data_IF_508579192521
#
_entry.id   IF_508579192521
#
_cell.length_a   1.000
_cell.length_b   1.000
_cell.length_c   1.000
_cell.angle_alpha   90.00
_cell.angle_beta   90.00
_cell.angle_gamma   90.00
#
_symmetry.space_group_name_H-M   'P 1'
#
loop_
_entity.id
_entity.type
_entity.pdbx_description
1 polymer ?
#
# COMPACT_ATOMS: atom_id res chain seq x y z
N UNK A 1 -5.51 -2.26 -4.70
CA UNK A 1 -7.20 -2.54 -5.08
C UNK A 1 -7.85 -3.36 -3.49
N UNK A 2 -8.98 -3.08 -3.68
CA UNK A 2 -9.47 -3.71 -2.18
C UNK A 2 -10.01 -5.19 -3.01
N UNK A 3 -8.51 -6.03 -3.36
CA UNK A 3 -8.48 -7.32 -4.53
C UNK A 3 -9.42 -7.25 -5.37
N UNK A 4 -10.04 -8.26 -5.95
CA UNK A 4 -10.94 -8.33 -7.22
C UNK A 4 -12.24 -7.10 -7.19
N UNK A 5 -12.73 -7.04 -5.78
CA UNK A 5 -13.85 -6.17 -5.70
C UNK A 5 -13.52 -5.00 -6.22
N UNK A 6 -12.15 -4.32 -6.09
CA UNK A 6 -12.22 -3.55 -6.20
C UNK A 6 -11.64 -2.84 -7.79
N UNK A 7 -11.44 -3.90 -8.49
CA UNK A 7 -11.10 -3.99 -9.72
C UNK A 7 -12.26 -3.81 -10.91
N UNK A 8 -13.55 -3.94 -10.43
CA UNK A 8 -14.23 -4.33 -10.66
C UNK A 8 -15.29 -2.75 -11.01
N UNK A 9 -15.76 -1.82 -12.25
CA UNK A 9 -15.84 -0.62 -12.74
C UNK A 9 -17.07 -0.11 -11.29
N UNK A 10 -17.43 -0.77 -11.37
CA UNK A 10 -19.14 -0.30 -10.14
C UNK A 10 -18.40 -0.04 -8.83
N UNK A 11 -17.44 -0.95 -8.26
CA UNK A 11 -16.80 -0.87 -6.80
C UNK A 11 -15.59 -0.13 -6.86
N UNK A 12 -14.77 0.64 -7.73
CA UNK A 12 -13.79 1.13 -7.73
C UNK A 12 -13.98 2.34 -6.98
N UNK A 13 -15.32 3.23 -7.08
CA UNK A 13 -15.73 4.84 -6.11
C UNK A 13 -15.39 3.96 -4.14
N UNK A 14 -16.19 2.51 -4.51
CA UNK A 14 -16.79 2.26 -2.75
C UNK A 14 -15.25 1.66 -2.36
N UNK A 15 -14.59 1.37 -3.20
CA UNK A 15 -13.03 0.71 -3.15
C UNK A 15 -12.02 2.03 -2.13
N UNK A 16 -12.22 2.92 -3.34
CA UNK A 16 -11.39 4.44 -2.60
C UNK A 16 -12.08 4.78 -1.63
N UNK A 17 -13.01 5.21 -1.16
CA UNK A 17 -13.58 5.50 -0.43
C UNK A 17 -13.33 4.41 1.09
N UNK A 18 -13.36 3.56 1.27
CA UNK A 18 -12.65 2.39 2.10
C UNK A 18 -11.42 2.95 2.57
N UNK A 19 -10.80 2.74 2.02
CA UNK A 19 -9.15 3.62 1.75
C UNK A 19 -9.44 5.14 2.34
N UNK A 20 -10.30 5.79 2.01
CA UNK A 20 -9.88 7.27 2.71
C UNK A 20 -10.31 7.05 4.23
N UNK A 21 -10.96 6.14 4.63
CA UNK A 21 -11.36 5.86 6.39
C UNK A 21 -9.98 6.35 6.99
N UNK A 22 -8.97 5.35 6.74
CA UNK A 22 -8.16 5.41 7.37
C UNK A 22 -6.12 4.90 7.06
N UNK A 23 -6.31 4.27 5.63
CA UNK A 23 -5.13 4.06 5.14
C UNK A 23 -4.78 4.66 4.45
N UNK A 24 -5.25 5.65 3.95
CA UNK A 24 -4.69 6.18 2.76
C UNK A 24 -4.38 7.66 3.70
N UNK A 25 -5.14 8.48 4.73
CA UNK A 25 -4.51 9.47 5.19
C UNK A 25 -3.53 9.02 6.38
N UNK A 26 -3.00 7.61 6.77
CA UNK A 26 -2.02 7.01 7.68
C UNK A 26 -0.62 7.19 6.86
N UNK A 27 -0.73 6.43 5.62
CA UNK A 27 -0.18 6.42 4.35
C UNK A 27 0.47 8.13 3.64
N UNK A 28 -0.16 9.04 3.61
CA UNK A 28 0.14 10.32 3.06
C UNK A 28 0.73 10.69 4.22
N UNK A 29 0.55 10.71 6.10
CA UNK A 29 0.90 11.55 7.10
C UNK A 29 1.98 10.59 7.32
N UNK A 30 2.42 9.86 6.71
CA UNK A 30 4.12 8.69 7.20
C UNK A 30 4.90 9.88 6.72
N UNK A 31 6.09 10.41 7.14
CA UNK A 31 7.08 10.37 6.33
C UNK A 31 7.64 10.23 4.97
N UNK A 32 8.61 10.62 4.33
CA UNK A 32 8.65 9.98 3.14
C UNK A 32 9.91 8.90 3.09
N UNK A 33 10.33 9.21 4.01
CA UNK A 33 11.90 7.87 4.51
C UNK A 33 10.61 7.09 5.05
N UNK A 34 9.81 6.57 5.67
CA UNK A 34 8.75 6.25 6.08
C UNK A 34 8.61 4.85 5.05
N UNK A 35 9.08 3.37 5.44
CA UNK A 35 8.91 2.26 4.36
C UNK A 35 7.29 1.55 4.98
N UNK A 36 6.64 1.58 4.07
CA UNK A 36 5.20 1.21 3.79
C UNK A 36 4.87 -0.35 3.44
N UNK A 37 4.68 -1.07 4.05
CA UNK A 37 4.93 -2.85 4.29
C UNK A 37 3.31 -3.38 4.10
N UNK A 38 3.54 -4.32 2.90
CA UNK A 38 2.59 -4.81 2.68
C UNK A 38 2.39 -6.39 2.13
N UNK A 39 2.23 -7.20 2.54
CA UNK A 39 2.36 -8.45 1.99
C UNK A 39 1.20 -8.77 0.99
N UNK A 40 0.06 -8.54 0.68
CA UNK A 40 -0.92 -8.68 -0.38
C UNK A 40 -0.53 -8.07 -1.29
N UNK A 41 -0.99 -8.74 -2.76
CA UNK A 41 0.00 -7.42 -3.89
C UNK A 41 -1.50 -6.52 -4.60
N UNK A 42 -2.68 -6.93 -3.57
CA UNK A 42 -4.11 -5.75 -3.92
C UNK A 42 -4.16 -4.70 -2.99
N UNK A 43 -3.02 -4.80 -1.87
CA UNK A 43 -2.91 -3.98 -0.85
C UNK A 43 -1.85 -3.32 -1.12
N UNK A 44 -0.52 -3.47 -1.77
CA UNK A 44 0.36 -2.84 -2.48
C UNK A 44 -0.44 -2.33 -3.93
N UNK A 45 -1.15 -2.60 -4.32
CA UNK A 45 -1.76 -1.52 -5.32
C UNK A 45 -2.42 -0.83 -5.02
N UNK A 46 -3.48 -1.04 -3.91
CA UNK A 46 -4.32 0.00 -3.28
C UNK A 46 -3.71 0.96 -2.69
N UNK A 47 -2.56 0.87 -1.98
CA UNK A 47 -1.74 1.89 -1.54
C UNK A 47 -1.08 2.64 -2.54
N UNK A 48 -1.21 2.72 -3.62
CA UNK A 48 -0.22 2.71 -4.61
C UNK A 48 -1.32 3.82 -5.62
N UNK A 49 -2.56 2.73 -6.07
CA UNK A 49 -3.29 3.71 -6.67
C UNK A 49 -3.94 4.91 -6.08
N UNK A 50 -4.45 4.86 -4.33
CA UNK A 50 -4.95 5.86 -3.53
C UNK A 50 -3.80 6.91 -2.98
N UNK A 51 -2.46 6.83 -2.82
CA UNK A 51 -1.49 7.90 -2.12
C UNK A 51 -0.56 7.92 -3.31
N UNK A 52 -0.47 7.07 -4.30
CA UNK A 52 0.81 7.21 -4.98
C UNK A 52 2.29 6.68 -4.33
N UNK A 53 2.55 6.52 -3.03
CA UNK A 53 3.43 5.88 -2.62
C UNK A 53 3.44 4.80 -2.67
N UNK A 54 4.62 4.10 -3.12
CA UNK A 54 4.90 2.32 -3.50
C UNK A 54 4.52 1.90 -1.93
N UNK A 55 4.61 0.24 -1.53
CA UNK A 55 4.48 -0.10 -0.96
C UNK A 55 4.91 -1.17 -1.29
N UNK A 56 5.97 -1.91 -0.31
CA UNK A 56 7.02 -3.63 -0.33
C UNK A 56 6.56 -4.53 0.16
N UNK A 57 7.07 -5.53 -0.40
CA UNK A 57 6.99 -6.96 0.19
C UNK A 57 7.80 -7.08 1.46
N UNK A 58 7.03 -7.41 2.92
CA UNK A 58 7.87 -7.75 3.79
C UNK A 58 8.75 -8.25 3.64
N UNK A 59 9.34 -9.41 3.08
CA UNK A 59 10.28 -9.92 2.53
C UNK A 59 11.30 -9.00 1.53
N UNK A 60 10.84 -8.24 1.11
CA UNK A 60 11.89 -7.18 0.20
C UNK A 60 12.57 -6.45 1.41
N UNK A 61 11.56 -5.98 2.23
CA UNK A 61 12.12 -5.30 3.45
C UNK A 61 13.03 -5.64 4.89
N UNK A 62 12.70 -6.78 5.11
CA UNK A 62 13.52 -7.69 5.62
C UNK A 62 14.84 -8.19 4.42
N UNK A 63 15.21 -8.07 3.43
CA UNK A 63 15.92 -8.75 2.30
C UNK A 63 16.89 -7.67 2.48
N UNK A 64 16.53 -6.37 2.23
CA UNK A 64 17.27 -5.02 2.60
C UNK A 64 17.86 -4.49 3.59
N UNK A 65 17.20 -5.03 4.89
CA UNK A 65 17.91 -4.86 6.28
C UNK A 65 18.89 -5.98 6.43
N UNK A 66 19.11 -7.37 5.98
CA UNK A 66 20.00 -8.08 6.44
C UNK A 66 20.98 -8.30 5.33
N UNK A 67 20.83 -7.31 3.95
CA UNK A 67 21.56 -7.48 2.86
C UNK A 67 22.65 -6.40 3.21
N UNK A 68 22.29 -5.02 4.10
CA UNK A 68 23.41 -4.24 4.42
C UNK A 68 24.41 -5.12 4.95
N UNK A 69 25.48 -4.72 4.39
CA UNK A 69 26.93 -4.69 5.44
C UNK A 69 26.89 -4.01 6.48
N UNK A 70 27.13 -4.06 7.54
CA UNK A 70 27.48 -3.21 9.06
C UNK A 70 28.68 -2.31 8.51
#
# INVERSE_FOLDING_TARGET
MAGSFGYEAEHLEVSLKMGELRLFPAVRRAPEQTIIAAAGVSCRQQIKHGTDRPALHPAQVLRQAVSRKL
#
